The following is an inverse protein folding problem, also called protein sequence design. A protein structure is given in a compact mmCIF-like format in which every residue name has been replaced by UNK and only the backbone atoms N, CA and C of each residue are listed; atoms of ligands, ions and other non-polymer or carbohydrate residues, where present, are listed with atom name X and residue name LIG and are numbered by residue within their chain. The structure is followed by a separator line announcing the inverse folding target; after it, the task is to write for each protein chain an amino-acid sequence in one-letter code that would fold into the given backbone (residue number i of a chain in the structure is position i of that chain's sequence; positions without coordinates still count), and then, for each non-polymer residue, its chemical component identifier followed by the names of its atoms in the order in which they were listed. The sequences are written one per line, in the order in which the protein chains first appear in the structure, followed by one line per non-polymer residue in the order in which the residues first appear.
data_IF_113403879189
#
_entry.id   IF_113403879189
#
_cell.length_a   1.000
_cell.length_b   1.000
_cell.length_c   1.000
_cell.angle_alpha   90.00
_cell.angle_beta   90.00
_cell.angle_gamma   90.00
#
_symmetry.space_group_name_H-M   'P 1'
#
loop_
_entity.id
_entity.type
_entity.pdbx_description
1 polymer ?
#
# COMPACT_ATOMS: atom_id res chain seq x y z
N UNK A 1 -1.95 -20.95 -16.82
CA UNK A 1 -2.65 -20.42 -16.19
C UNK A 1 -4.24 -20.54 -15.71
N UNK A 2 -4.79 -20.66 -14.62
CA UNK A 2 -6.37 -21.06 -14.55
C UNK A 2 -6.86 -19.78 -13.53
N UNK A 3 -7.87 -19.95 -13.37
CA UNK A 3 -9.06 -18.73 -12.56
C UNK A 3 -9.82 -19.53 -11.95
N UNK A 4 -10.85 -18.67 -11.02
CA UNK A 4 -12.09 -18.95 -10.42
C UNK A 4 -12.94 -17.91 -10.29
N UNK A 5 -13.90 -18.10 -10.86
CA UNK A 5 -15.31 -17.02 -10.84
C UNK A 5 -15.64 -17.08 -8.98
N UNK A 6 -15.48 -15.26 -8.27
CA UNK A 6 -16.23 -15.65 -7.05
C UNK A 6 -17.22 -14.26 -6.85
N UNK A 7 -17.25 -13.41 -8.16
CA UNK A 7 -18.09 -12.07 -8.33
C UNK A 7 -18.70 -11.98 -9.31
N UNK A 8 -19.30 -10.94 -9.59
CA UNK A 8 -20.00 -10.22 -11.00
C UNK A 8 -19.32 -8.64 -10.75
N UNK A 9 -19.87 -8.15 -11.99
CA UNK A 9 -19.68 -6.44 -12.28
C UNK A 9 -21.12 -5.98 -12.32
N UNK A 10 -21.22 -5.38 -13.73
CA UNK A 10 -22.70 -5.07 -14.29
C UNK A 10 -23.03 -6.34 -14.71
N UNK A 11 -24.81 -6.14 -14.40
CA UNK A 11 -25.23 -6.74 -15.71
C UNK A 11 -26.93 -6.47 -15.54
N UNK A 12 -27.27 -6.55 -16.56
CA UNK A 12 -28.84 -5.87 -16.98
C UNK A 12 -29.76 -6.33 -16.17
N UNK A 13 -30.07 -7.59 -15.39
CA UNK A 13 -30.73 -7.92 -14.67
C UNK A 13 -30.32 -8.83 -13.25
N UNK A 14 -30.85 -8.37 -12.30
CA UNK A 14 -30.59 -9.42 -11.05
C UNK A 14 -31.14 -11.24 -11.18
N UNK A 15 -29.91 -12.02 -11.66
CA UNK A 15 -30.04 -13.45 -11.88
C UNK A 15 -30.34 -14.16 -10.68
N UNK A 16 -30.13 -13.90 -9.39
CA UNK A 16 -30.21 -14.44 -8.35
C UNK A 16 -30.33 -13.44 -6.85
N UNK A 17 -30.40 -14.19 -5.65
CA UNK A 17 -30.85 -13.70 -4.48
C UNK A 17 -29.68 -13.73 -3.53
N UNK A 18 -28.71 -14.57 -3.40
CA UNK A 18 -27.60 -15.49 -2.77
C UNK A 18 -26.56 -15.51 -3.63
N UNK A 19 -25.41 -15.06 -2.62
CA UNK A 19 -24.01 -15.49 -2.81
C UNK A 19 -23.88 -16.46 -3.95
N UNK A 20 -24.18 -17.82 -2.84
CA UNK A 20 -24.19 -19.28 -2.93
C UNK A 20 -24.73 -19.46 -4.51
N UNK A 21 -26.00 -19.31 -4.30
CA UNK A 21 -26.71 -19.44 -5.98
C UNK A 21 -26.02 -18.70 -7.01
N UNK A 22 -25.37 -17.77 -6.68
CA UNK A 22 -24.37 -16.72 -7.66
C UNK A 22 -23.32 -17.94 -8.13
N UNK A 23 -22.43 -18.74 -7.30
CA UNK A 23 -21.44 -19.43 -7.77
C UNK A 23 -21.82 -20.81 -8.26
N UNK A 24 -23.44 -21.42 -7.85
CA UNK A 24 -23.87 -21.99 -9.05
C UNK A 24 -24.24 -22.04 -10.41
N UNK A 25 -24.95 -21.04 -10.49
CA UNK A 25 -25.35 -20.11 -11.91
C UNK A 25 -23.96 -19.82 -12.56
N UNK A 26 -22.63 -19.59 -11.86
CA UNK A 26 -21.36 -19.68 -12.64
C UNK A 26 -21.20 -21.15 -13.25
N UNK A 27 -21.09 -21.98 -12.36
CA UNK A 27 -20.85 -23.27 -12.82
C UNK A 27 -21.46 -24.12 -13.66
N UNK A 28 -22.76 -23.56 -13.73
CA UNK A 28 -24.07 -23.34 -14.72
C UNK A 28 -23.65 -23.27 -15.99
N UNK A 29 -22.63 -22.42 -16.25
CA UNK A 29 -22.36 -21.44 -17.55
C UNK A 29 -21.18 -21.45 -18.07
N UNK A 30 -20.41 -22.92 -17.12
CA UNK A 30 -19.14 -23.41 -17.56
C UNK A 30 -17.91 -22.82 -16.47
N UNK A 31 -17.87 -21.89 -15.85
CA UNK A 31 -17.24 -20.65 -14.92
C UNK A 31 -16.69 -21.64 -14.08
N UNK A 32 -15.15 -21.56 -14.06
CA UNK A 32 -14.36 -22.55 -12.66
C UNK A 32 -14.87 -21.62 -11.76
N UNK A 33 -15.45 -22.40 -10.41
CA UNK A 33 -15.63 -21.66 -8.94
C UNK A 33 -14.69 -22.69 -7.96
N UNK A 34 -14.41 -22.16 -6.71
CA UNK A 34 -13.41 -22.61 -6.01
C UNK A 34 -14.07 -24.07 -5.64
N UNK A 35 -13.80 -25.11 -5.57
CA UNK A 35 -14.74 -26.38 -5.28
C UNK A 35 -14.80 -26.36 -3.46
N UNK A 36 -14.02 -25.66 -3.40
CA UNK A 36 -13.64 -25.67 -1.45
C UNK A 36 -14.16 -24.55 -0.94
N UNK A 37 -15.55 -23.72 -1.69
CA UNK A 37 -16.39 -22.68 -1.13
C UNK A 37 -17.43 -23.41 -0.41
N UNK A 38 -17.67 -22.76 0.62
CA UNK A 38 -19.15 -23.77 1.44
C UNK A 38 -19.82 -22.62 2.32
N UNK A 39 -21.72 -22.63 2.04
CA UNK A 39 -21.65 -21.91 2.60
C UNK A 39 -22.08 -22.39 4.38
N UNK A 40 -21.56 -21.76 5.08
CA UNK A 40 -21.41 -21.90 6.14
C UNK A 40 -22.89 -20.48 7.28
N UNK A 41 -23.51 -21.70 8.33
CA UNK A 41 -25.01 -20.76 9.00
C UNK A 41 -24.55 -20.26 10.37
N UNK A 42 -23.18 -20.35 11.13
CA UNK A 42 -22.53 -19.98 12.08
C UNK A 42 -21.11 -19.37 12.11
N UNK A 43 -20.62 -18.79 12.81
CA UNK A 43 -19.37 -17.93 13.07
C UNK A 43 -18.41 -19.46 13.67
N UNK A 44 -19.38 -20.46 13.88
CA UNK A 44 -18.19 -21.69 14.75
C UNK A 44 -17.97 -22.54 12.97
N UNK A 45 -18.89 -22.50 12.48
CA UNK A 45 -18.52 -23.25 11.14
C UNK A 45 -17.98 -22.26 10.07
N UNK A 46 -17.93 -21.35 9.79
CA UNK A 46 -16.63 -20.36 9.36
C UNK A 46 -15.21 -19.85 9.68
N UNK A 47 -15.14 -20.66 11.35
CA UNK A 47 -13.71 -20.74 11.93
C UNK A 47 -13.46 -21.93 11.32
N UNK A 48 -14.07 -23.34 12.01
CA UNK A 48 -13.96 -24.86 11.63
C UNK A 48 -13.56 -24.63 9.97
N UNK A 49 -13.96 -24.09 9.33
CA UNK A 49 -13.76 -24.19 7.93
C UNK A 49 -12.47 -23.34 7.34
N UNK A 50 -12.08 -22.19 8.01
CA UNK A 50 -11.29 -21.40 7.99
C UNK A 50 -9.79 -22.48 8.32
N UNK A 51 -9.85 -23.18 9.47
CA UNK A 51 -8.90 -24.29 10.09
C UNK A 51 -8.70 -25.15 9.29
N UNK A 52 -9.61 -26.10 8.64
CA UNK A 52 -9.44 -26.78 7.52
C UNK A 52 -8.77 -25.97 6.28
N UNK A 53 -9.07 -25.30 5.63
CA UNK A 53 -8.13 -24.76 4.81
C UNK A 53 -6.57 -24.24 4.96
N UNK A 54 -6.14 -23.80 6.49
CA UNK A 54 -5.54 -23.46 6.50
C UNK A 54 -4.50 -24.71 6.88
N UNK A 55 -5.00 -26.23 7.17
CA UNK A 55 -4.07 -27.40 7.22
C UNK A 55 -3.78 -27.77 5.94
N UNK A 56 -4.16 -27.59 5.09
CA UNK A 56 -4.63 -28.19 3.69
C UNK A 56 -3.79 -27.65 2.19
N UNK A 57 -3.38 -26.26 3.17
CA UNK A 57 -2.63 -24.96 2.55
C UNK A 57 -1.45 -25.15 1.59
N UNK A 58 -0.69 -26.27 1.88
CA UNK A 58 0.44 -26.32 1.44
C UNK A 58 0.70 -27.61 0.44
N UNK A 59 -0.85 -28.32 0.16
CA UNK A 59 -1.26 -28.98 -0.48
C UNK A 59 -1.80 -28.52 -1.76
N UNK A 60 -2.27 -27.42 -2.44
CA UNK A 60 -3.39 -26.86 -2.72
C UNK A 60 -2.78 -26.68 -4.38
N UNK A 61 -1.84 -26.80 -4.47
CA UNK A 61 -1.38 -26.42 -5.58
C UNK A 61 -1.46 -25.06 -6.61
N UNK A 62 -1.73 -24.06 -5.44
CA UNK A 62 -1.59 -22.42 -5.91
C UNK A 62 -1.73 -22.33 -4.32
N UNK A 63 -0.94 -21.03 -4.31
CA UNK A 63 -1.06 -20.06 -3.06
C UNK A 63 -2.54 -19.26 -2.88
N UNK A 64 -2.51 -19.57 -1.11
CA UNK A 64 -3.32 -18.80 -1.13
C UNK A 64 -3.19 -18.27 0.51
N UNK A 65 -3.78 -16.62 0.53
CA UNK A 65 -3.16 -16.19 1.93
C UNK A 65 -4.15 -16.19 3.41
N UNK A 66 -5.65 -16.96 2.87
CA UNK A 66 -6.67 -16.43 3.85
C UNK A 66 -7.77 -17.11 3.32
N UNK A 67 -9.14 -16.59 4.00
CA UNK A 67 -10.90 -17.26 3.31
C UNK A 67 -11.03 -15.70 3.38
N UNK A 68 -12.32 -15.55 2.31
CA UNK A 68 -13.19 -14.69 2.31
C UNK A 68 -14.02 -15.60 2.72
N UNK A 69 -14.77 -14.26 3.67
CA UNK A 69 -16.39 -14.05 4.57
C UNK A 69 -17.33 -13.20 3.66
N UNK A 70 -18.21 -13.82 2.93
CA UNK A 70 -19.11 -13.21 2.65
C UNK A 70 -20.66 -13.51 3.18
N UNK A 71 -21.99 -12.37 3.54
CA UNK A 71 -22.89 -12.62 3.54
C UNK A 71 -23.74 -13.13 2.17
N UNK A 72 -24.21 -14.07 2.65
CA UNK A 72 -24.67 -14.78 1.69
C UNK A 72 -25.90 -13.93 0.35
N UNK A 73 -26.65 -13.53 1.63
CA UNK A 73 -27.84 -12.44 1.07
C UNK A 73 -27.83 -11.30 0.27
N UNK A 74 -28.22 -10.90 -1.11
CA UNK A 74 -27.53 -10.12 -1.93
C UNK A 74 -28.71 -9.03 -1.29
N UNK A 75 -29.89 -9.15 -0.79
CA UNK A 75 -30.65 -7.96 -0.26
C UNK A 75 -29.72 -7.35 1.04
N UNK A 76 -29.18 -8.20 1.79
CA UNK A 76 -28.17 -7.13 2.92
C UNK A 76 -27.25 -6.87 2.42
N UNK A 77 -26.04 -7.79 1.64
CA UNK A 77 -25.17 -6.58 0.74
C UNK A 77 -25.45 -5.63 0.18
N UNK A 78 -26.73 -5.27 -0.54
CA UNK A 78 -26.86 -3.99 -1.05
C UNK A 78 -27.02 -2.86 -0.06
N UNK A 79 -27.99 -3.46 1.05
CA UNK A 79 -28.27 -2.52 2.23
C UNK A 79 -26.53 -2.31 3.19
N UNK A 80 -25.94 -3.30 2.92
CA UNK A 80 -24.57 -2.73 3.95
C UNK A 80 -23.41 -2.17 3.23
N UNK A 81 -23.78 -2.17 1.72
CA UNK A 81 -22.83 -1.24 1.03
C UNK A 81 -21.41 -1.16 1.27
N UNK A 82 -20.49 -0.56 0.66
CA UNK A 82 -19.77 0.22 0.60
C UNK A 82 -18.90 1.49 1.96
N UNK A 83 -17.77 0.73 2.04
CA UNK A 83 -17.11 2.27 2.30
C UNK A 83 -15.90 2.69 1.67
N UNK A 84 -15.27 3.56 1.39
CA UNK A 84 -14.47 4.18 0.48
C UNK A 84 -13.67 3.20 -0.54
N UNK A 85 -13.12 1.94 -0.24
CA UNK A 85 -12.16 1.06 -0.72
C UNK A 85 -12.78 -0.36 -0.63
N UNK A 86 -14.02 -0.88 0.29
CA UNK A 86 -14.16 -1.90 0.48
C UNK A 86 -15.37 -2.23 1.07
N UNK A 87 -16.14 -3.43 0.82
CA UNK A 87 -17.36 -3.31 1.23
C UNK A 87 -17.26 -3.67 2.65
N UNK A 88 -18.68 -3.26 2.78
CA UNK A 88 -18.78 -4.21 4.51
C UNK A 88 -19.77 -5.49 4.60
N UNK A 89 -20.02 -5.98 3.79
CA UNK A 89 -20.58 -7.60 3.72
C UNK A 89 -19.67 -8.46 3.31
N UNK A 90 -18.14 -8.22 3.19
CA UNK A 90 -17.39 -9.39 2.92
C UNK A 90 -16.61 -8.48 3.79
N UNK A 91 -15.14 -9.61 4.07
CA UNK A 91 -13.89 -10.13 5.01
C UNK A 91 -13.05 -11.02 4.40
N UNK A 92 -11.80 -10.49 4.73
CA UNK A 92 -11.14 -11.66 4.39
C UNK A 92 -10.13 -11.98 5.92
N UNK A 93 -10.03 -13.00 5.66
CA UNK A 93 -9.52 -13.54 7.36
C UNK A 93 -8.35 -14.09 6.73
N UNK A 94 -7.37 -13.37 7.00
CA UNK A 94 -5.56 -13.88 6.55
C UNK A 94 -5.44 -14.96 7.38
N UNK A 95 -4.80 -15.71 6.57
CA UNK A 95 -3.55 -16.91 7.49
C UNK A 95 -2.94 -16.32 8.51
N UNK A 96 -2.42 -16.88 9.65
CA UNK A 96 -1.22 -16.39 10.64
C UNK A 96 0.18 -16.17 9.59
N UNK A 97 0.86 -14.86 9.98
CA UNK A 97 1.76 -14.84 9.58
C UNK A 97 2.77 -15.94 9.71
N UNK A 98 3.75 -16.29 8.79
CA UNK A 98 4.91 -17.53 8.89
C UNK A 98 5.89 -16.60 9.46
N UNK A 99 6.41 -17.37 10.26
CA UNK A 99 7.74 -16.91 11.00
C UNK A 99 8.54 -17.88 10.69
N UNK A 100 10.28 -16.51 10.63
CA UNK A 100 11.33 -17.87 10.61
C UNK A 100 12.20 -17.21 11.09
N UNK A 101 13.31 -17.59 11.91
CA UNK A 101 14.54 -17.04 12.85
C UNK A 101 15.88 -17.30 11.39
N UNK A 102 16.40 -15.86 11.32
CA UNK A 102 17.41 -15.81 11.05
C UNK A 102 18.81 -14.76 11.06
N UNK A 103 19.51 -14.80 10.73
CA UNK A 103 20.64 -13.88 11.14
C UNK A 103 20.28 -12.85 10.13
N UNK A 104 20.78 -11.41 10.59
CA UNK A 104 20.93 -10.26 10.19
C UNK A 104 21.87 -9.75 9.61
N UNK A 105 22.41 -10.09 8.46
CA UNK A 105 23.88 -9.84 8.01
C UNK A 105 24.35 -8.42 7.59
N UNK A 106 23.12 -7.65 7.02
CA UNK A 106 23.71 -6.30 7.34
C UNK A 106 22.83 -5.39 7.09
N UNK A 107 22.70 -3.89 7.19
CA UNK A 107 21.44 -2.54 6.81
C UNK A 107 21.89 -2.16 5.81
N UNK A 108 21.01 -2.49 4.58
CA UNK A 108 20.92 -1.30 3.65
C UNK A 108 20.53 -0.09 3.58
N UNK A 109 20.32 0.98 2.95
CA UNK A 109 19.15 2.40 3.07
C UNK A 109 18.79 2.39 1.79
N UNK A 110 17.89 2.18 1.77
CA UNK A 110 16.94 2.59 -0.08
C UNK A 110 16.27 3.96 0.50
N UNK A 111 16.51 5.08 -0.69
CA UNK A 111 16.13 6.00 -0.52
C UNK A 111 14.74 5.68 -1.48
N UNK A 112 14.03 6.40 -1.18
CA UNK A 112 12.62 6.18 -1.98
C UNK A 112 12.55 7.50 -2.68
N UNK A 113 11.47 7.34 -3.57
CA UNK A 113 10.72 8.58 -4.39
C UNK A 113 10.73 9.83 -3.91
N UNK A 114 10.22 10.10 -2.83
CA UNK A 114 10.23 10.97 -1.73
C UNK A 114 11.12 11.43 -0.96
N UNK A 115 12.44 10.78 -1.19
CA UNK A 115 13.70 10.70 -0.55
C UNK A 115 13.37 10.12 0.90
N UNK A 116 12.51 9.38 1.32
CA UNK A 116 12.93 8.29 2.08
C UNK A 116 13.79 7.56 2.51
N UNK A 117 14.71 7.53 3.47
CA UNK A 117 15.64 6.71 3.79
C UNK A 117 14.95 5.30 4.44
N UNK A 118 14.75 4.44 3.97
CA UNK A 118 14.43 3.26 4.43
C UNK A 118 15.28 1.92 4.88
N UNK A 119 15.62 1.48 6.28
CA UNK A 119 16.20 0.59 6.01
C UNK A 119 15.68 -0.61 5.56
N UNK A 120 17.25 -1.26 4.79
CA UNK A 120 16.58 -2.51 4.48
C UNK A 120 17.45 -3.85 5.22
N UNK A 121 17.25 -4.89 5.78
CA UNK A 121 17.52 -5.91 6.74
C UNK A 121 17.99 -6.94 5.30
N UNK A 122 19.54 -7.32 5.39
CA UNK A 122 19.95 -8.63 4.74
C UNK A 122 20.09 -9.64 5.28
N UNK A 123 19.81 -10.23 5.38
CA UNK A 123 19.41 -12.05 5.78
C UNK A 123 19.80 -12.51 5.23
N UNK A 124 20.83 -13.91 6.15
CA UNK A 124 21.05 -14.98 5.61
C UNK A 124 19.81 -15.72 5.01
N UNK A 125 20.14 -16.52 3.75
CA UNK A 125 18.85 -16.69 3.41
C UNK A 125 18.09 -18.01 3.69
N UNK A 126 16.46 -17.36 4.10
CA UNK A 126 15.43 -18.26 4.87
C UNK A 126 14.62 -18.73 4.31
N UNK A 127 13.69 -19.83 4.42
CA UNK A 127 12.91 -20.15 3.87
C UNK A 127 11.20 -19.75 4.80
N UNK A 128 10.35 -18.89 4.23
CA UNK A 128 9.15 -17.99 5.50
C UNK A 128 8.23 -18.22 3.64
N UNK A 129 7.01 -19.37 4.89
CA UNK A 129 6.10 -20.00 3.77
C UNK A 129 6.49 -20.46 2.57
N UNK A 130 7.35 -20.92 1.95
CA UNK A 130 7.48 -21.47 1.23
C UNK A 130 8.44 -20.97 -0.04
N UNK A 131 8.78 -19.69 0.26
CA UNK A 131 9.20 -18.93 -0.47
C UNK A 131 11.13 -18.41 0.31
N UNK A 132 12.03 -18.34 -0.43
CA UNK A 132 13.73 -17.83 0.21
C UNK A 132 13.32 -16.38 0.24
N UNK A 133 13.62 -16.24 1.55
CA UNK A 133 13.82 -14.33 1.33
C UNK A 133 15.16 -14.23 2.51
N UNK A 134 16.10 -13.32 1.61
CA UNK A 134 17.33 -12.77 1.74
C UNK A 134 16.94 -11.38 2.30
N UNK A 135 16.01 -10.53 1.83
CA UNK A 135 15.55 -9.52 2.30
C UNK A 135 14.51 -8.97 3.23
N UNK A 136 14.78 -8.45 4.00
CA UNK A 136 13.31 -7.45 5.01
C UNK A 136 13.71 -6.35 5.01
N UNK A 137 12.18 -5.70 5.31
CA UNK A 137 11.97 -4.27 5.46
C UNK A 137 11.95 -4.25 7.21
N UNK A 138 12.64 -2.80 7.27
CA UNK A 138 13.15 -2.54 9.22
C UNK A 138 12.03 -1.15 8.81
N UNK A 139 11.24 -0.62 8.62
CA UNK A 139 10.31 0.59 8.44
C UNK A 139 11.02 1.67 8.17
N UNK A 140 11.63 2.02 8.98
CA UNK A 140 12.48 3.48 9.09
C UNK A 140 13.35 3.66 10.57
N UNK A 141 14.20 4.72 10.71
CA UNK A 141 15.33 4.51 11.65
C UNK A 141 15.06 4.64 13.50
N UNK A 142 13.41 5.04 13.61
CA UNK A 142 12.83 4.39 14.94
C UNK A 142 12.92 3.08 14.94
N UNK A 143 12.46 2.62 14.22
CA UNK A 143 12.06 0.88 14.31
C UNK A 143 13.04 0.49 14.51
N UNK A 144 14.35 0.88 13.75
CA UNK A 144 15.63 0.11 13.85
C UNK A 144 16.48 0.08 15.28
N UNK A 145 16.36 1.57 16.62
CA UNK A 145 16.36 2.26 17.33
C UNK A 145 15.63 1.36 18.32
N UNK A 146 14.59 0.45 18.09
CA UNK A 146 13.54 0.01 19.12
C UNK A 146 12.44 0.81 19.70
N UNK A 147 12.18 2.28 18.91
CA UNK A 147 11.08 3.30 18.99
C UNK A 147 10.12 3.36 18.15
N UNK A 148 9.02 3.32 18.58
CA UNK A 148 7.98 4.15 17.61
C UNK A 148 7.94 5.07 17.19
N UNK A 149 6.63 5.33 16.13
CA UNK A 149 6.38 7.02 15.33
C UNK A 149 5.70 7.98 16.69
N UNK A 150 4.99 7.35 18.16
CA UNK A 150 4.47 8.25 18.95
C UNK A 150 6.02 8.90 19.87
N UNK A 151 7.38 7.86 20.10
CA UNK A 151 8.40 7.75 20.49
C UNK A 151 8.60 6.73 22.07
N UNK A 152 7.56 5.99 21.97
CA UNK A 152 7.44 4.92 23.01
C UNK A 152 8.42 3.73 22.36
N UNK A 153 8.93 2.98 23.55
CA UNK A 153 9.69 1.76 23.00
C UNK A 153 8.83 0.79 22.28
N UNK A 154 9.15 0.26 21.65
CA UNK A 154 8.68 -1.24 21.24
C UNK A 154 9.89 -2.05 21.10
N UNK A 155 9.38 -3.44 20.96
CA UNK A 155 9.92 -4.25 21.47
C UNK A 155 10.72 -4.14 23.07
N UNK A 156 10.00 -3.79 23.88
CA UNK A 156 10.52 -3.35 25.07
C UNK A 156 11.98 -2.78 25.11
N UNK A 157 11.86 -1.76 23.88
CA UNK A 157 13.20 -0.47 23.81
C UNK A 157 14.72 -1.54 23.01
N UNK A 158 13.97 -2.86 22.66
CA UNK A 158 15.46 -3.51 22.08
C UNK A 158 15.54 -3.06 20.78
N UNK A 159 16.60 -2.75 20.05
CA UNK A 159 17.11 -1.91 18.92
C UNK A 159 18.03 -3.14 17.97
N UNK A 160 17.97 -3.03 17.00
CA UNK A 160 18.49 -4.32 16.27
C UNK A 160 19.54 -4.02 15.67
N UNK A 161 20.66 -4.76 15.40
CA UNK A 161 22.00 -4.71 15.15
C UNK A 161 22.49 -5.81 14.02
N UNK A 162 23.47 -5.18 13.71
CA UNK A 162 24.04 -6.20 12.72
C UNK A 162 24.61 -7.51 13.51
N UNK A 163 24.66 -8.62 12.57
CA UNK A 163 25.00 -9.99 13.46
C UNK A 163 23.92 -10.61 14.28
N UNK A 164 22.78 -9.59 14.68
CA UNK A 164 21.57 -10.28 15.70
C UNK A 164 20.57 -11.30 14.61
N UNK A 165 20.33 -12.11 15.63
CA UNK A 165 19.65 -13.42 15.22
C UNK A 165 18.24 -12.51 15.51
N UNK A 166 17.47 -12.86 13.80
CA UNK A 166 16.28 -11.63 13.96
C UNK A 166 14.60 -12.52 13.59
N UNK A 167 13.30 -12.57 13.95
CA UNK A 167 12.40 -13.35 13.56
C UNK A 167 11.90 -12.58 12.37
N UNK A 168 11.94 -12.83 11.27
CA UNK A 168 11.25 -12.52 10.02
C UNK A 168 9.89 -12.75 10.34
N UNK A 169 9.20 -11.89 9.91
CA UNK A 169 7.59 -12.34 9.30
C UNK A 169 6.88 -11.87 7.97
N UNK A 170 6.25 -12.73 6.77
CA UNK A 170 5.80 -12.44 5.98
C UNK A 170 4.33 -13.11 6.18
N UNK A 171 3.64 -11.97 5.80
CA UNK A 171 2.16 -12.26 5.84
C UNK A 171 1.76 -11.94 4.06
N UNK A 172 0.97 -13.19 3.64
CA UNK A 172 0.79 -13.67 2.36
C UNK A 172 1.68 -13.53 1.70
N UNK A 173 1.83 -12.65 0.69
CA UNK A 173 2.57 -12.30 -0.73
C UNK A 173 2.95 -11.08 -0.68
N UNK A 174 2.86 -10.01 0.99
CA UNK A 174 3.42 -9.02 1.28
C UNK A 174 5.02 -9.33 1.32
N UNK A 175 5.74 -7.48 1.21
CA UNK A 175 6.65 -7.75 1.65
C UNK A 175 7.39 -8.20 3.13
N UNK A 176 8.46 -8.92 2.80
CA UNK A 176 8.58 -9.67 4.11
C UNK A 176 9.34 -8.56 5.28
N UNK A 177 8.97 -8.42 6.80
CA UNK A 177 9.21 -7.59 7.64
C UNK A 177 10.42 -8.30 8.70
N UNK A 178 11.06 -7.76 9.44
CA UNK A 178 11.90 -8.24 10.73
C UNK A 178 10.59 -7.61 11.87
N UNK A 179 10.47 -8.79 12.72
CA UNK A 179 9.66 -8.35 13.51
C UNK A 179 10.12 -7.93 15.20
N UNK A 180 11.47 -8.37 15.39
CA UNK A 180 11.53 -8.53 16.91
C UNK A 180 13.31 -9.04 16.64
N UNK A 181 14.23 -9.11 17.96
CA UNK A 181 15.24 -9.69 18.00
C UNK A 181 15.04 -10.88 18.64
N UNK A 182 15.64 -11.69 19.13
CA UNK A 182 16.56 -13.33 19.74
C UNK A 182 17.76 -12.81 20.77
N UNK A 183 17.07 -12.01 21.68
CA UNK A 183 18.18 -11.08 22.49
C UNK A 183 19.20 -11.73 23.26
N UNK A 184 18.91 -13.15 23.58
CA UNK A 184 19.36 -14.21 24.28
C UNK A 184 20.91 -14.72 23.08
N UNK A 185 20.56 -14.52 21.83
CA UNK A 185 21.50 -14.89 20.71
C UNK A 185 22.06 -14.17 20.19
N UNK A 186 21.96 -12.75 20.67
CA UNK A 186 22.93 -11.19 20.60
C UNK A 186 24.70 -11.71 20.78
N UNK A 187 25.49 -11.97 19.20
CA UNK A 187 26.81 -11.52 19.40
C UNK A 187 27.26 -10.56 20.57
N UNK A 188 28.31 -10.77 21.20
CA UNK A 188 29.05 -9.75 22.30
C UNK A 188 29.41 -8.48 21.72
N UNK A 189 29.76 -8.99 20.39
CA UNK A 189 30.43 -7.47 19.48
C UNK A 189 29.36 -7.27 18.74
N UNK A 190 28.03 -6.74 18.95
CA UNK A 190 26.42 -6.55 18.55
C UNK A 190 27.13 -4.98 18.52
N UNK A 191 27.03 -4.50 17.79
CA UNK A 191 26.87 -2.54 17.68
C UNK A 191 25.94 -1.61 17.14
N UNK A 192 24.87 -1.62 17.72
CA UNK A 192 23.87 -0.47 17.29
C UNK A 192 24.11 0.35 16.27
N UNK A 193 22.92 0.13 15.41
CA UNK A 193 23.35 0.71 14.12
C UNK A 193 22.86 1.84 14.16
N UNK A 194 23.87 2.72 13.46
CA UNK A 194 24.22 3.75 13.16
C UNK A 194 23.40 4.45 12.01
N UNK A 195 22.11 4.96 11.75
CA UNK A 195 21.80 5.70 10.67
C UNK A 195 22.25 6.82 9.67
N UNK A 196 22.79 7.08 8.95
CA UNK A 196 23.57 7.87 8.03
C UNK A 196 22.52 9.45 7.72
N UNK A 197 22.97 10.21 8.43
CA UNK A 197 22.61 11.44 8.38
C UNK A 197 23.10 12.12 6.70
N UNK A 198 23.66 11.15 5.97
CA UNK A 198 24.03 11.75 4.74
C UNK A 198 23.13 10.87 3.53
N UNK A 199 22.31 10.92 2.30
CA UNK A 199 22.24 10.00 1.79
C UNK A 199 22.53 9.20 0.58
N UNK A 200 22.69 8.27 0.81
CA UNK A 200 23.62 6.88 -0.10
C UNK A 200 23.32 7.36 -1.87
N UNK A 201 22.40 7.81 -1.82
CA UNK A 201 21.92 8.03 -3.21
C UNK A 201 22.90 9.35 -3.73
N UNK A 202 23.12 10.44 -2.98
CA UNK A 202 23.23 11.45 -3.54
C UNK A 202 24.70 12.20 -2.69
N UNK A 203 24.75 11.94 -1.73
CA UNK A 203 25.55 12.43 -0.73
C UNK A 203 25.05 13.66 -0.37
N UNK A 204 23.75 14.57 -0.46
CA UNK A 204 23.27 15.59 0.01
C UNK A 204 22.47 14.96 1.73
N UNK A 205 22.48 16.07 2.61
CA UNK A 205 22.01 15.56 3.85
C UNK A 205 20.53 15.21 3.61
N UNK A 206 20.63 14.54 5.37
CA UNK A 206 19.40 13.50 5.18
C UNK A 206 18.78 13.82 6.75
N UNK A 207 17.52 14.36 6.75
CA UNK A 207 16.87 15.12 8.60
C UNK A 207 15.87 14.88 8.51
N UNK A 208 15.68 14.33 9.84
CA UNK A 208 14.15 14.32 9.90
C UNK A 208 13.49 15.64 10.05
N UNK A 209 12.41 15.91 9.77
CA UNK A 209 12.20 17.28 9.85
C UNK A 209 10.93 17.43 10.87
N UNK A 210 11.01 18.86 11.84
CA UNK A 210 9.88 19.15 12.64
C UNK A 210 8.84 19.62 12.14
N UNK A 211 7.75 18.74 12.38
CA UNK A 211 6.23 18.77 12.67
C UNK A 211 5.82 19.94 12.97
N UNK A 212 5.25 20.95 12.49
CA UNK A 212 5.22 22.68 13.00
C UNK A 212 3.88 22.30 13.57
N UNK A 213 3.51 21.35 13.71
CA UNK A 213 2.06 21.48 14.60
C UNK A 213 2.02 20.11 15.77
N UNK A 214 3.03 18.95 15.80
CA UNK A 214 3.16 18.23 16.79
C UNK A 214 4.42 18.99 17.57
N UNK A 215 5.02 19.46 17.08
CA UNK A 215 6.53 19.66 17.89
C UNK A 215 7.18 18.39 17.97
N UNK A 216 6.78 17.80 17.15
CA UNK A 216 7.80 16.55 17.22
C UNK A 216 8.21 16.28 16.15
N UNK A 217 9.80 15.29 16.14
CA UNK A 217 10.64 15.06 14.98
C UNK A 217 9.75 13.82 13.97
N UNK A 218 9.73 14.45 12.17
CA UNK A 218 9.28 13.08 11.76
C UNK A 218 9.73 11.84 12.21
N UNK A 219 8.70 10.43 11.80
CA UNK A 219 9.66 9.27 12.03
C UNK A 219 10.60 8.92 11.13
N UNK A 220 10.68 9.45 10.11
CA UNK A 220 11.34 9.25 8.80
C UNK A 220 11.93 10.57 8.50
N UNK A 221 13.32 9.86 8.24
CA UNK A 221 14.56 10.77 7.74
C UNK A 221 14.48 10.65 6.26
N UNK A 222 14.38 11.79 5.83
CA UNK A 222 14.38 12.40 4.15
C UNK A 222 15.63 12.94 3.76
N UNK A 223 16.13 12.74 2.48
CA UNK A 223 17.29 13.58 2.02
C UNK A 223 16.38 14.71 1.13
N UNK A 224 17.19 15.18 1.83
CA UNK A 224 16.88 17.02 1.01
C UNK A 224 17.67 17.58 -0.19
N UNK A 225 18.10 16.56 -1.32
CA UNK A 225 18.38 16.52 -2.40
C UNK A 225 17.88 16.79 -3.20
N UNK A 226 16.53 16.54 -3.38
CA UNK A 226 15.24 17.13 -4.16
C UNK A 226 15.93 16.29 -5.75
N UNK A 227 15.50 17.55 -6.34
CA UNK A 227 16.26 17.38 -7.53
C UNK A 227 17.21 16.79 -7.98
N UNK A 228 18.18 17.30 -7.67
CA UNK A 228 19.62 16.20 -7.90
C UNK A 228 20.10 15.12 -7.06
N UNK A 229 19.12 14.49 -6.45
CA UNK A 229 19.36 12.81 -5.63
C UNK A 229 18.53 12.00 -6.53
N UNK A 230 19.18 11.36 -7.54
CA UNK A 230 18.46 10.36 -8.94
C UNK A 230 17.48 9.67 -7.94
N UNK A 231 17.37 9.01 -7.11
CA UNK A 231 15.98 8.52 -6.38
C UNK A 231 14.75 9.65 -6.36
N UNK A 232 14.99 10.95 -6.20
CA UNK A 232 13.88 12.01 -6.28
C UNK A 232 13.49 12.61 -7.09
N UNK A 233 14.47 12.85 -7.98
CA UNK A 233 14.19 13.54 -9.40
C UNK A 233 13.59 12.27 -10.28
N UNK A 234 12.22 12.68 -10.45
CA UNK A 234 11.45 11.88 -11.59
C UNK A 234 11.65 12.33 -12.63
N UNK A 235 11.29 11.70 -13.41
CA UNK A 235 11.71 12.18 -15.61
C UNK A 235 11.81 13.13 -15.66
N UNK A 236 11.23 13.92 -15.11
CA UNK A 236 11.63 15.61 -15.32
C UNK A 236 13.15 16.73 -14.90
N UNK A 237 13.72 15.32 -13.44
CA UNK A 237 14.98 15.61 -13.24
C UNK A 237 16.34 15.35 -14.41
N UNK A 238 15.80 14.07 -14.80
CA UNK A 238 16.64 13.78 -15.40
C UNK A 238 16.63 14.26 -17.34
N UNK A 239 15.44 14.38 -17.59
CA UNK A 239 15.33 15.67 -18.70
C UNK A 239 16.13 17.06 -18.56
N UNK A 240 16.24 17.81 -17.24
CA UNK A 240 16.94 18.59 -17.27
C UNK A 240 18.14 18.07 -17.17
N UNK A 241 18.87 17.20 -17.25
CA UNK A 241 20.27 16.96 -16.59
C UNK A 241 20.56 16.44 -18.65
N UNK A 242 20.01 16.65 -19.18
CA UNK A 242 20.24 15.67 -20.64
C UNK A 242 19.84 16.90 -20.99
N UNK A 243 19.20 18.28 -21.06
CA UNK A 243 18.94 19.39 -21.40
C UNK A 243 20.37 19.86 -21.02
N UNK A 244 20.50 19.95 -20.10
CA UNK A 244 22.25 20.91 -19.67
C UNK A 244 23.04 20.23 -19.95
N UNK A 245 23.61 19.03 -20.57
CA UNK A 245 24.30 18.46 -21.19
C UNK A 245 24.22 18.30 -22.45
N UNK A 246 23.52 19.13 -23.45
CA UNK A 246 22.97 19.25 -24.68
C UNK A 246 23.11 21.20 -24.91
N UNK A 247 23.84 21.51 -24.34
CA UNK A 247 24.40 23.28 -24.17
C UNK A 247 24.74 23.06 -25.66
N UNK A 248 24.41 24.13 -27.07
CA UNK A 248 25.05 24.51 -27.96
C UNK A 248 26.12 24.93 -27.62
N UNK A 249 27.31 24.74 -28.99
CA UNK A 249 28.14 25.35 -28.41
C UNK A 249 28.43 27.08 -29.20
N UNK A 250 28.60 27.73 -28.29
CA UNK A 250 28.54 29.28 -27.87
C UNK A 250 27.92 29.94 -29.52
N UNK A 251 26.55 30.49 -29.42
CA UNK A 251 26.52 31.65 -30.05
C UNK A 251 27.54 32.76 -29.98
N UNK A 252 28.26 33.16 -31.41
CA UNK A 252 29.05 34.20 -31.32
C UNK A 252 27.76 35.45 -30.98
N UNK A 253 28.68 36.73 -30.22
CA UNK A 253 28.07 37.62 -30.17
C UNK A 253 27.95 38.94 -31.56
N UNK A 254 28.36 38.19 -32.77
CA UNK A 254 28.45 39.34 -33.57
C UNK A 254 27.38 39.49 -34.37
N UNK A 255 26.02 39.19 -34.49
CA UNK A 255 24.73 39.19 -35.05
C UNK A 255 23.67 40.55 -34.72
N UNK A 256 24.22 41.30 -33.28
CA UNK A 256 23.11 42.26 -33.51
C UNK A 256 23.65 44.04 -33.65
N UNK A 257 24.03 43.57 -35.27
CA UNK A 257 24.42 44.94 -35.76
C UNK A 257 24.10 45.16 -37.28
N UNK A 258 22.82 45.14 -37.65
CA UNK A 258 22.63 45.95 -39.05
C UNK A 258 21.07 45.69 -39.16
N UNK A 259 20.09 46.26 -38.77
CA UNK A 259 18.93 47.02 -39.53
C UNK A 259 18.09 47.62 -38.84
N UNK A 260 18.49 48.96 -38.37
CA UNK A 260 17.65 50.46 -38.54
C UNK A 260 17.86 50.95 -39.10
N UNK A 261 16.95 51.02 -40.53
CA UNK A 261 16.76 51.86 -40.92
C UNK A 261 15.64 51.08 -42.20
N UNK A 262 14.38 51.99 -42.13
CA UNK A 262 13.30 51.63 -43.42
C UNK A 262 12.15 51.48 -42.87
N UNK A 263 11.14 52.55 -43.52
CA UNK A 263 9.98 53.22 -43.14
C UNK A 263 8.34 51.92 -42.80
N UNK A 264 7.65 52.11 -41.99
CA UNK A 264 6.14 50.80 -42.30
C UNK A 264 5.71 51.28 -43.30
N UNK A 265 5.21 49.97 -43.93
CA UNK A 265 3.65 49.15 -44.38
C UNK A 265 2.89 48.66 -43.60
N UNK A 266 1.83 49.10 -43.17
CA UNK A 266 0.93 48.50 -42.60
C UNK A 266 0.11 47.22 -43.96
N UNK A 267 -0.22 46.23 -43.20
CA UNK A 267 -0.74 44.93 -43.72
C UNK A 267 -1.00 44.91 -42.89
N UNK A 268 -3.04 44.53 -42.60
CA UNK A 268 -3.62 44.33 -41.68
C UNK A 268 -4.08 42.29 -41.17
N UNK A 269 -3.48 42.22 -39.85
CA UNK A 269 -3.99 41.34 -39.08
C UNK A 269 -5.36 41.00 -39.23
N UNK A 270 -5.96 39.62 -40.30
CA UNK A 270 -7.62 39.05 -40.30
C UNK A 270 -7.48 38.15 -39.26
N UNK A 271 -8.53 38.35 -38.57
CA UNK A 271 -8.49 37.17 -37.35
C UNK A 271 -9.26 35.70 -37.98
N UNK A 272 -8.85 34.49 -37.75
CA UNK A 272 -9.74 33.22 -37.72
C UNK A 272 -10.69 33.21 -36.88
N UNK A 273 -11.72 32.76 -37.55
CA UNK A 273 -13.14 32.27 -36.85
C UNK A 273 -13.04 30.96 -36.19
N UNK A 274 -13.37 31.09 -35.05
CA UNK A 274 -13.88 30.13 -34.07
C UNK A 274 -14.97 29.42 -34.10
N UNK A 275 -15.34 29.01 -34.79
CA UNK A 275 -16.48 27.90 -34.69
C UNK A 275 -16.85 27.94 -33.44
N UNK A 276 -17.92 27.70 -32.48
CA UNK A 276 -17.91 26.51 -31.42
C UNK A 276 -19.86 26.90 -31.19
N UNK A 277 -20.34 26.27 -32.15
CA UNK A 277 -21.75 26.84 -32.08
C UNK A 277 -22.30 25.81 -30.44
N UNK A 278 -23.06 26.56 -29.80
CA UNK A 278 -24.33 26.26 -28.15
C UNK A 278 -25.30 25.29 -28.94
N UNK A 279 -25.83 24.58 -28.43
CA UNK A 279 -27.25 23.98 -28.89
C UNK A 279 -27.29 23.90 -27.11
N UNK A 280 -28.57 24.61 -27.07
CA UNK A 280 -29.42 24.73 -25.86
C UNK A 280 -30.28 23.42 -25.98
N UNK A 281 -30.67 22.60 -24.92
CA UNK A 281 -31.86 21.49 -24.55
C UNK A 281 -31.92 20.60 -23.65
N UNK A 282 -32.81 20.79 -22.79
CA UNK A 282 -33.70 19.88 -21.87
C UNK A 282 -34.09 19.73 -20.50
N UNK A 283 -33.93 20.72 -19.77
CA UNK A 283 -34.79 20.54 -18.26
C UNK A 283 -35.54 19.47 -18.49
N UNK A 284 -35.23 18.25 -17.31
CA UNK A 284 -36.03 17.02 -16.39
C UNK A 284 -34.87 16.71 -15.60
N UNK A 285 -35.78 17.31 -14.38
CA UNK A 285 -35.70 16.75 -12.70
C UNK A 285 -37.34 15.75 -12.55
N UNK A 286 -36.42 14.52 -12.37
CA UNK A 286 -37.48 13.58 -11.62
C UNK A 286 -37.72 14.48 -10.27
N UNK A 287 -39.12 13.93 -9.79
CA UNK A 287 -39.52 14.47 -8.34
C UNK A 287 -38.72 13.40 -7.09
N UNK A 288 -38.43 14.44 -6.19
CA UNK A 288 -38.77 13.60 -4.43
C UNK A 288 -39.87 13.25 -3.82
N UNK A 289 -40.22 12.11 -3.74
CA UNK A 289 -41.16 11.70 -3.01
C UNK A 289 -40.71 11.63 -1.32
N UNK A 290 -41.73 11.60 -0.39
CA UNK A 290 -41.31 12.03 0.96
C UNK A 290 -41.61 10.55 1.46
N UNK A 291 -40.49 9.92 2.14
CA UNK A 291 -40.77 9.14 3.18
C UNK A 291 -40.19 9.05 4.52
N UNK A 292 -41.13 9.80 5.36
CA UNK A 292 -40.58 10.17 7.61
C UNK A 292 -39.70 9.46 7.67
N UNK A 293 -38.75 10.03 7.95
CA UNK A 293 -37.77 9.59 9.26
C UNK A 293 -38.18 9.34 10.63
N UNK A 294 -38.57 8.15 11.52
CA UNK A 294 -38.64 7.59 12.52
C UNK A 294 -37.35 7.83 13.33
N UNK A 295 -37.30 8.59 14.68
CA UNK A 295 -35.91 8.68 15.99
C UNK A 295 -35.84 7.02 16.32
N UNK A 296 -34.14 6.63 16.15
CA UNK A 296 -33.92 5.34 16.76
C UNK A 296 -33.77 6.11 18.55
N UNK A 297 -34.34 4.88 19.05
CA UNK A 297 -33.92 5.09 20.67
C UNK A 297 -33.27 3.61 20.81
N UNK A 298 -31.94 4.36 21.76
CA UNK A 298 -30.84 3.38 22.01
C UNK A 298 -31.48 2.72 23.41
N UNK A 299 -30.75 1.80 23.86
CA UNK A 299 -30.58 1.34 24.83
C UNK A 299 -28.82 0.53 24.56
N UNK A 300 -27.68 0.58 25.11
CA UNK A 300 -26.89 0.87 26.45
C UNK A 300 -27.71 0.28 27.39
N UNK A 301 -26.59 -0.45 28.09
CA UNK A 301 -26.82 -1.71 29.24
C UNK A 301 -25.92 -2.68 29.07
N UNK A 302 -25.10 -3.04 29.88
CA UNK A 302 -23.92 -3.97 30.29
C UNK A 302 -23.21 -4.54 30.11
N UNK A 303 -21.93 -5.27 30.01
CA UNK A 303 -21.40 -4.96 31.94
C UNK A 303 -19.60 -5.78 31.22
N UNK A 304 -18.83 -5.47 31.93
CA UNK A 304 -17.48 -5.86 31.88
C UNK A 304 -17.30 -7.50 32.46
N UNK A 305 -16.45 -8.21 31.89
CA UNK A 305 -15.85 -9.47 32.94
C UNK A 305 -14.81 -9.88 32.53
N UNK A 306 -13.39 -9.04 32.88
CA UNK A 306 -12.12 -9.57 33.17
C UNK A 306 -12.45 -11.12 34.40
N UNK A 307 -11.90 -12.01 33.59
CA UNK A 307 -10.65 -13.02 34.72
C UNK A 307 -10.65 -14.13 34.09
N UNK A 308 -9.70 -14.68 33.40
CA UNK A 308 -8.79 -15.44 33.91
C UNK A 308 -8.70 -17.02 34.35
N UNK A 309 -7.85 -17.60 34.18
CA UNK A 309 -7.27 -18.93 34.29
C UNK A 309 -8.10 -20.25 33.46
N UNK A 310 -6.89 -20.98 32.58
CA UNK A 310 -7.40 -22.39 32.22
C UNK A 310 -5.78 -22.67 31.40
#
# INVERSE_FOLDING_TARGET
MRFFAYAWGEVSEPFTDTQSAVLERFRGWGLPVNPRTKLCRSAEEMIAHYRTIEAERAGLGYDIDGVVYKVDDLGFQRRLGFVSRAPRWALAHKFAAQEAITELLAIDINVGRTGSLNPLARLKPVTVGGVVVSNATLHNEGYVQGVGADGEPIREGRDIRVGDTVIVVRAGDVIPKVRDVVIDKRPADAVPYVFPDTCPACGSRAVRELNPRTKKLDAIRRCTGGLICPAQGGRAAEALRLAQRLRPRRLRPDLYRGAVRGRPREAACRPVPTGVRAAEGGDRRPARSPLRAAPYRGRAGAEEADQEEG
#
